data_IF_520464995046
#
_entry.id   IF_520464995046
#
_cell.length_a   1.000
_cell.length_b   1.000
_cell.length_c   1.000
_cell.angle_alpha   90.00
_cell.angle_beta   90.00
_cell.angle_gamma   90.00
#
_symmetry.space_group_name_H-M   'P 1'
#
loop_
_entity.id
_entity.type
_entity.pdbx_description
1 polymer ?
#
# COMPACT_ATOMS: atom_id res chain seq x y z
N UNK A 1 -9.88 16.69 -23.04
CA UNK A 1 -10.22 15.83 -22.18
C UNK A 1 -9.16 15.74 -21.11
N UNK A 2 -10.84 16.71 -20.45
CA UNK A 2 -10.63 17.10 -18.82
C UNK A 2 -10.35 15.78 -18.19
N UNK A 3 -9.05 16.11 -17.18
CA UNK A 3 -8.89 14.73 -16.25
C UNK A 3 -9.44 15.47 -15.04
N UNK A 4 -10.65 13.96 -14.41
CA UNK A 4 -11.37 14.24 -13.18
C UNK A 4 -10.74 14.66 -12.22
N UNK A 5 -9.24 14.82 -12.17
CA UNK A 5 -8.54 15.60 -11.38
C UNK A 5 -8.41 17.17 -11.14
N UNK A 6 -9.42 17.88 -11.87
CA UNK A 6 -9.50 18.98 -11.93
C UNK A 6 -10.88 19.64 -10.95
N UNK A 7 -11.69 18.55 -11.32
CA UNK A 7 -12.95 19.35 -10.51
C UNK A 7 -12.72 18.40 -8.96
N UNK A 8 -12.30 17.51 -8.72
CA UNK A 8 -12.02 17.17 -7.31
C UNK A 8 -11.67 18.03 -6.20
N UNK A 9 -10.88 18.89 -6.37
CA UNK A 9 -10.44 20.01 -5.49
C UNK A 9 -9.85 19.32 -4.27
N UNK A 10 -10.21 20.14 -3.02
CA UNK A 10 -9.48 19.61 -1.99
C UNK A 10 -10.48 19.00 -1.15
N UNK A 11 -9.86 17.81 -0.43
CA UNK A 11 -10.74 16.94 0.08
C UNK A 11 -10.28 17.01 1.68
N UNK A 12 -11.49 16.28 2.47
CA UNK A 12 -11.01 16.40 4.25
C UNK A 12 -11.00 17.66 4.74
N UNK A 13 -11.58 18.58 3.90
CA UNK A 13 -11.49 20.09 4.69
C UNK A 13 -12.69 19.74 6.14
N UNK A 14 -13.64 19.17 5.61
CA UNK A 14 -15.16 18.75 6.56
C UNK A 14 -14.25 17.49 6.91
N UNK A 15 -14.81 16.65 8.03
CA UNK A 15 -14.70 15.53 8.54
C UNK A 15 -16.15 15.27 8.76
N UNK A 16 -16.70 14.96 7.75
CA UNK A 16 -17.84 13.95 8.24
C UNK A 16 -17.43 12.73 7.93
N UNK A 17 -19.27 11.80 7.64
CA UNK A 17 -18.75 10.51 7.56
C UNK A 17 -18.09 9.83 6.53
N UNK A 18 -18.82 10.80 5.12
CA UNK A 18 -17.95 9.62 3.93
C UNK A 18 -16.47 10.23 4.26
N UNK A 19 -15.67 11.22 4.38
CA UNK A 19 -13.89 11.82 4.79
C UNK A 19 -14.12 10.54 5.74
N UNK A 20 -14.20 10.12 7.02
CA UNK A 20 -13.82 9.81 7.83
C UNK A 20 -13.46 8.14 7.37
N UNK A 21 -14.56 7.52 6.64
CA UNK A 21 -14.92 6.19 6.15
C UNK A 21 -13.53 6.03 4.79
N UNK A 22 -13.28 7.20 4.04
CA UNK A 22 -12.34 7.20 3.04
C UNK A 22 -10.75 6.88 3.89
N UNK A 23 -10.91 7.76 4.82
CA UNK A 23 -9.59 7.79 5.55
C UNK A 23 -9.47 6.23 6.56
N UNK A 24 -10.11 5.71 6.91
CA UNK A 24 -10.57 4.36 7.30
C UNK A 24 -10.18 3.29 6.58
N UNK A 25 -10.29 3.52 5.43
CA UNK A 25 -9.92 2.36 4.40
C UNK A 25 -8.66 2.39 3.90
N UNK A 26 -7.78 3.81 3.33
CA UNK A 26 -6.64 4.21 3.17
C UNK A 26 -6.23 3.29 4.50
N UNK A 27 -6.25 3.57 6.24
CA UNK A 27 -5.78 3.51 6.71
C UNK A 27 -5.63 1.72 6.96
N UNK A 28 -6.79 1.15 6.59
CA UNK A 28 -6.90 -0.72 6.80
C UNK A 28 -5.60 -1.15 5.61
N UNK A 29 -6.34 -0.26 4.42
CA UNK A 29 -5.21 -0.80 3.25
C UNK A 29 -3.69 -0.92 4.02
N UNK A 30 -3.33 0.56 4.01
CA UNK A 30 -1.58 0.59 4.67
C UNK A 30 -1.39 -0.48 5.71
N UNK A 31 -2.42 -0.56 6.96
CA UNK A 31 -2.65 -1.17 7.79
C UNK A 31 -1.82 -2.71 7.31
N UNK A 32 -2.97 -3.49 6.38
CA UNK A 32 -3.13 -4.62 5.85
C UNK A 32 -1.84 -5.02 5.09
N UNK A 33 -1.25 -4.28 4.00
CA UNK A 33 -0.20 -4.33 3.55
C UNK A 33 0.80 -4.39 3.79
N UNK A 34 1.10 -3.70 5.18
CA UNK A 34 2.53 -3.87 5.79
C UNK A 34 2.60 -4.52 6.81
N UNK A 35 1.50 -4.76 7.31
CA UNK A 35 1.26 -6.33 8.50
C UNK A 35 2.19 -7.44 7.56
N UNK A 36 1.36 -7.95 6.45
CA UNK A 36 1.32 -8.91 5.86
C UNK A 36 3.22 -8.97 4.86
N UNK A 37 3.47 -7.52 4.61
CA UNK A 37 4.72 -7.28 4.13
C UNK A 37 5.76 -7.84 5.24
N UNK A 38 5.36 -7.45 6.66
CA UNK A 38 6.42 -7.67 7.68
C UNK A 38 6.41 -9.52 8.16
N UNK A 39 4.75 -9.66 7.99
CA UNK A 39 5.02 -11.51 8.17
C UNK A 39 5.73 -12.33 7.23
N UNK A 40 5.80 -12.07 5.84
CA UNK A 40 6.30 -12.57 4.63
C UNK A 40 7.72 -12.42 5.01
N UNK A 41 8.41 -10.95 5.27
CA UNK A 41 9.52 -11.04 5.89
C UNK A 41 10.14 -11.81 6.98
N UNK A 42 9.35 -12.17 7.39
CA UNK A 42 9.31 -12.92 8.76
C UNK A 42 9.91 -14.62 8.76
N UNK A 43 9.59 -14.73 7.82
CA UNK A 43 9.61 -16.31 7.23
C UNK A 43 10.93 -16.24 5.99
N UNK A 44 12.13 -15.02 5.81
CA UNK A 44 12.97 -14.40 5.22
C UNK A 44 14.26 -14.09 5.86
N UNK A 45 14.90 -14.66 6.85
CA UNK A 45 16.41 -14.20 7.59
C UNK A 45 17.37 -13.18 6.36
N UNK A 46 17.48 -13.60 5.35
CA UNK A 46 18.16 -12.69 4.64
C UNK A 46 17.25 -11.18 3.89
N UNK A 47 16.13 -11.42 4.51
CA UNK A 47 15.10 -9.79 3.93
C UNK A 47 16.10 -8.56 4.86
N UNK A 48 15.53 -7.68 4.04
CA UNK A 48 15.92 -6.08 4.51
C UNK A 48 15.53 -5.76 5.77
N UNK A 49 14.01 -6.67 5.87
CA UNK A 49 13.17 -5.59 7.18
C UNK A 49 13.61 -7.35 8.23
N UNK A 50 13.85 -8.01 8.01
CA UNK A 50 14.42 -8.97 9.37
C UNK A 50 15.38 -8.15 10.59
N UNK A 51 15.92 -6.99 9.67
CA UNK A 51 17.34 -6.54 10.48
C UNK A 51 16.29 -5.35 11.73
N UNK A 52 14.90 -5.27 11.34
CA UNK A 52 14.01 -4.65 12.59
C UNK A 52 13.73 -5.80 13.30
N UNK A 53 14.14 -6.52 14.29
CA UNK A 53 13.52 -8.00 14.98
C UNK A 53 12.38 -7.62 15.67
N UNK A 54 11.95 -6.30 16.51
CA UNK A 54 11.11 -5.89 17.13
C UNK A 54 9.90 -5.85 15.81
N UNK A 55 10.13 -5.40 15.04
CA UNK A 55 8.94 -5.26 14.20
C UNK A 55 8.61 -6.25 13.70
N UNK A 56 8.83 -7.35 13.24
CA UNK A 56 9.32 -8.50 12.59
C UNK A 56 9.30 -9.73 13.28
N UNK A 57 9.54 -9.83 14.57
CA UNK A 57 10.00 -11.09 15.60
C UNK A 57 8.11 -11.62 16.15
N UNK A 58 7.12 -10.91 16.14
CA UNK A 58 5.79 -10.77 16.79
C UNK A 58 5.12 -10.38 15.93
N UNK A 59 3.63 -11.02 15.77
CA UNK A 59 2.46 -10.59 15.26
C UNK A 59 2.23 -9.29 15.92
N UNK A 60 2.09 -9.04 17.52
CA UNK A 60 2.18 -7.65 18.12
C UNK A 60 3.10 -6.63 17.65
N UNK A 61 3.88 -7.11 17.32
CA UNK A 61 4.88 -5.81 16.69
C UNK A 61 4.86 -5.36 15.36
N UNK A 62 4.44 -6.36 14.44
CA UNK A 62 3.83 -5.74 12.96
C UNK A 62 2.99 -5.36 12.91
N UNK A 63 1.45 -5.29 13.99
CA UNK A 63 0.63 -4.96 14.05
C UNK A 63 0.76 -3.72 14.77
N UNK A 64 1.49 -3.21 15.03
CA UNK A 64 1.93 -1.59 15.99
C UNK A 64 2.95 -1.06 14.66
N UNK A 65 3.61 -1.52 14.16
CA UNK A 65 3.90 -1.00 12.63
C UNK A 65 3.07 -0.60 11.95
N UNK A 66 2.11 -1.41 11.58
CA UNK A 66 1.44 -1.28 10.41
C UNK A 66 -0.13 -0.48 11.49
N UNK A 67 -0.11 -0.20 12.07
CA UNK A 67 -0.64 0.87 12.95
C UNK A 67 -0.14 2.11 12.72
N UNK A 68 1.43 2.28 13.04
CA UNK A 68 1.80 3.66 13.10
C UNK A 68 2.06 4.04 11.68
N UNK A 69 2.60 3.10 10.49
CA UNK A 69 2.81 3.46 8.98
C UNK A 69 1.41 3.72 9.03
N UNK A 70 0.37 3.18 8.97
CA UNK A 70 -1.28 3.45 8.38
C UNK A 70 -1.67 4.92 8.86
N UNK A 71 -1.47 4.79 10.17
CA UNK A 71 -1.66 6.20 10.93
C UNK A 71 -0.71 7.11 10.40
N UNK A 72 0.58 7.48 10.54
CA UNK A 72 1.40 8.34 9.37
C UNK A 72 0.71 8.98 7.83
N UNK A 73 0.20 7.55 7.06
CA UNK A 73 0.04 7.87 5.73
C UNK A 73 -1.66 8.87 5.98
N UNK A 74 -2.17 8.39 6.99
CA UNK A 74 -3.36 8.87 6.71
C UNK A 74 -3.22 10.35 7.22
N UNK A 75 -2.04 10.61 8.25
CA UNK A 75 -1.96 11.80 8.84
C UNK A 75 -1.83 12.91 7.45
N UNK A 76 -0.90 12.03 6.57
CA UNK A 76 -0.39 12.81 5.82
C UNK A 76 -0.83 12.97 4.34
N UNK A 77 -1.72 11.97 4.36
CA UNK A 77 -3.15 12.21 3.70
C UNK A 77 -4.11 13.03 3.98
N UNK A 78 -4.42 13.57 5.00
CA UNK A 78 -5.06 14.82 5.52
C UNK A 78 -4.46 16.08 5.40
N UNK A 79 -3.19 16.13 5.47
CA UNK A 79 -2.29 17.21 4.93
C UNK A 79 -2.76 17.71 3.73
N UNK A 80 -2.27 16.32 3.00
CA UNK A 80 -2.20 16.44 1.53
C UNK A 80 -3.55 16.99 0.77
N UNK A 81 -4.60 16.57 1.17
CA UNK A 81 -6.20 16.79 0.53
C UNK A 81 -6.35 18.00 1.23
N UNK A 82 -6.06 18.38 2.06
CA UNK A 82 -5.90 19.81 2.83
C UNK A 82 -5.69 20.90 2.44
N UNK A 83 -4.33 20.66 1.70
CA UNK A 83 -3.72 21.74 1.12
C UNK A 83 -3.07 21.92 -0.12
N UNK A 84 -3.37 20.51 -0.80
CA UNK A 84 -2.71 20.01 -1.84
C UNK A 84 -3.80 19.27 -3.22
N UNK A 85 -4.99 19.03 -2.71
CA UNK A 85 -6.50 18.43 -3.19
C UNK A 85 -5.80 16.75 -3.38
N UNK A 86 -6.72 16.68 -4.01
CA UNK A 86 -7.35 14.82 -4.08
C UNK A 86 -5.75 14.56 -5.01
N UNK A 87 -5.50 15.18 -5.95
CA UNK A 87 -4.46 14.32 -6.94
C UNK A 87 -3.22 14.15 -5.99
N UNK A 88 -2.93 15.09 -5.10
CA UNK A 88 -1.72 14.74 -4.36
C UNK A 88 -2.22 13.75 -3.04
N UNK A 89 -2.87 13.51 -2.91
CA UNK A 89 -3.61 12.00 -2.22
C UNK A 89 -3.12 11.27 -2.81
N UNK A 90 -3.57 10.91 -4.17
CA UNK A 90 -3.47 9.66 -4.69
C UNK A 90 -1.96 9.76 -4.91
N UNK A 91 -1.18 10.77 -5.30
CA UNK A 91 0.25 10.55 -5.57
C UNK A 91 1.21 10.37 -4.36
N UNK A 92 0.90 10.56 -3.17
CA UNK A 92 1.35 9.71 -1.68
C UNK A 92 1.14 8.26 -1.64
N UNK A 93 -0.48 8.23 -2.06
CA UNK A 93 -0.56 6.76 -1.93
C UNK A 93 -0.40 6.13 -2.69
N UNK A 94 0.02 6.21 -4.20
CA UNK A 94 0.75 6.05 -5.18
C UNK A 94 2.63 5.89 -4.40
N UNK A 95 3.20 6.46 -3.87
CA UNK A 95 4.40 6.44 -3.84
C UNK A 95 4.43 5.34 -2.50
N UNK A 96 3.79 5.53 -1.54
CA UNK A 96 3.97 4.14 -0.96
C UNK A 96 3.26 3.11 -1.13
N UNK A 97 2.71 3.05 -1.98
CA UNK A 97 2.05 1.65 -2.34
C UNK A 97 2.96 0.67 -3.54
N UNK A 98 3.87 1.61 -4.81
CA UNK A 98 5.29 1.26 -4.73
C UNK A 98 6.24 1.13 -3.97
N UNK A 99 6.53 1.36 -2.95
CA UNK A 99 7.19 0.64 -1.80
C UNK A 99 6.83 -0.62 -1.60
N UNK A 100 5.75 -0.92 -1.18
CA UNK A 100 5.18 -1.92 -1.09
C UNK A 100 5.50 -3.57 -2.72
N UNK A 101 5.04 -2.67 -3.26
CA UNK A 101 5.13 -3.30 -4.85
C UNK A 101 6.64 -3.46 -4.71
N UNK A 102 7.49 -2.61 -4.71
CA UNK A 102 9.23 -3.40 -4.72
C UNK A 102 9.45 -4.43 -3.61
N UNK A 103 9.12 -3.76 -2.35
CA UNK A 103 9.90 -4.90 -1.30
C UNK A 103 9.51 -6.63 -1.53
N UNK A 104 7.89 -6.49 -1.61
CA UNK A 104 6.61 -7.83 -2.06
C UNK A 104 7.40 -8.38 -3.24
N UNK A 105 7.89 -7.49 -4.50
CA UNK A 105 8.57 -8.30 -5.55
C UNK A 105 9.97 -9.13 -4.83
N UNK A 106 10.89 -8.55 -4.17
CA UNK A 106 12.14 -8.85 -3.86
C UNK A 106 11.66 -10.34 -3.23
N UNK A 107 10.82 -9.97 -2.00
CA UNK A 107 10.27 -11.17 -1.01
C UNK A 107 9.73 -12.23 -1.81
N UNK A 108 8.80 -12.12 -2.94
CA UNK A 108 8.32 -13.14 -3.52
C UNK A 108 9.42 -14.22 -4.61
N UNK A 109 10.43 -13.41 -5.08
CA UNK A 109 10.96 -14.02 -5.74
C UNK A 109 11.82 -14.97 -5.40
N UNK A 110 12.35 -14.68 -4.07
CA UNK A 110 13.18 -15.02 -2.76
C UNK A 110 12.56 -16.20 -2.74
N UNK A 111 11.30 -16.08 -2.44
CA UNK A 111 10.40 -17.03 -1.38
C UNK A 111 9.52 -18.02 -2.33
N UNK A 112 8.04 -17.39 -2.31
CA UNK A 112 7.26 -17.95 -3.16
C UNK A 112 7.79 -18.71 -4.71
N UNK A 113 8.03 -17.50 -5.63
CA UNK A 113 8.42 -18.31 -6.77
C UNK A 113 9.66 -18.68 -7.53
N UNK A 114 10.75 -18.77 -6.02
CA UNK A 114 11.83 -19.72 -6.32
C UNK A 114 10.89 -21.05 -5.84
N UNK A 115 10.43 -21.34 -5.32
CA UNK A 115 10.32 -22.79 -4.64
C UNK A 115 9.11 -23.39 -6.02
N UNK A 116 8.20 -22.18 -6.51
CA UNK A 116 7.41 -22.52 -7.50
C UNK A 116 7.69 -22.78 -8.85
N UNK A 117 8.87 -22.14 -9.48
CA UNK A 117 9.78 -22.41 -10.47
C UNK A 117 11.34 -22.97 -10.37
N UNK A 118 11.07 -23.56 -9.59
CA UNK A 118 12.26 -24.12 -9.29
C UNK A 118 13.81 -23.38 -9.13
N UNK A 119 14.95 -23.67 -8.87
CA UNK A 119 16.34 -23.26 -8.54
C UNK A 119 16.63 -23.06 -9.92
N UNK A 120 16.66 -24.21 -11.07
CA UNK A 120 16.98 -23.54 -12.51
C UNK A 120 16.58 -22.46 -13.01
N UNK A 121 15.42 -21.60 -13.31
CA UNK A 121 14.87 -20.62 -13.18
C UNK A 121 16.21 -19.41 -12.48
N UNK A 122 16.83 -18.41 -13.73
CA UNK A 122 17.16 -17.21 -13.11
C UNK A 122 17.14 -16.54 -12.26
N UNK A 123 17.64 -16.07 -11.33
CA UNK A 123 17.16 -15.05 -10.42
C UNK A 123 16.05 -13.73 -10.92
N UNK A 124 16.72 -13.29 -12.13
CA UNK A 124 16.71 -12.03 -12.50
C UNK A 124 14.75 -12.20 -13.32
N UNK A 125 14.52 -13.46 -14.13
CA UNK A 125 13.47 -13.94 -14.60
C UNK A 125 12.41 -14.22 -13.41
N UNK A 126 12.60 -14.39 -12.22
CA UNK A 126 11.77 -14.75 -11.09
C UNK A 126 11.67 -13.23 -10.40
N UNK A 127 12.15 -12.32 -10.45
CA UNK A 127 12.26 -11.30 -9.81
C UNK A 127 11.12 -10.14 -10.91
N UNK A 128 11.72 -10.54 -12.48
CA UNK A 128 10.39 -10.46 -13.26
C UNK A 128 9.24 -10.63 -13.29
N UNK A 129 8.87 -11.49 -13.32
CA UNK A 129 8.08 -12.07 -13.00
C UNK A 129 7.12 -11.83 -11.71
N UNK A 130 7.88 -11.38 -10.63
CA UNK A 130 7.35 -11.19 -9.50
C UNK A 130 7.02 -9.41 -8.92
N UNK A 131 7.17 -9.17 -10.03
CA UNK A 131 7.55 -7.46 -10.09
C UNK A 131 5.89 -7.22 -11.12
N UNK A 132 6.05 -8.05 -11.65
CA UNK A 132 4.42 -8.07 -13.06
C UNK A 132 3.52 -8.22 -12.03
N UNK A 133 3.38 -9.02 -11.41
CA UNK A 133 2.73 -9.93 -10.70
C UNK A 133 2.12 -8.58 -9.53
N UNK A 134 3.28 -8.18 -8.85
CA UNK A 134 2.73 -7.25 -7.48
C UNK A 134 2.51 -5.74 -8.41
N UNK A 135 3.57 -5.33 -9.44
CA UNK A 135 2.77 -3.98 -10.10
C UNK A 135 1.34 -4.06 -10.82
N UNK A 136 1.00 -5.56 -10.90
CA UNK A 136 -0.47 -5.22 -11.35
C UNK A 136 -1.68 -5.55 -9.91
N UNK A 137 -0.91 -6.01 -8.36
CA UNK A 137 -1.53 -5.53 -7.34
C UNK A 137 -1.33 -4.44 -7.08
N UNK A 138 -0.75 -3.66 -7.14
CA UNK A 138 -0.66 -2.28 -7.29
C UNK A 138 -1.35 -1.62 -7.78
N UNK A 139 -1.43 -1.48 -8.48
CA UNK A 139 -2.24 -0.91 -9.91
C UNK A 139 -3.99 -0.85 -9.29
N UNK A 140 -4.28 -1.77 -9.37
CA UNK A 140 -5.15 -2.49 -8.46
C UNK A 140 -5.69 -1.78 -7.40
N UNK A 141 -4.98 -1.75 -6.55
CA UNK A 141 -4.97 -1.20 -5.30
C UNK A 141 -5.42 0.61 -5.50
N UNK A 142 -4.64 1.21 -6.08
CA UNK A 142 -4.47 2.30 -6.43
C UNK A 142 -5.81 2.63 -7.28
N UNK A 143 -6.21 1.92 -8.40
CA UNK A 143 -7.74 2.33 -8.77
C UNK A 143 -8.53 2.00 -7.89
N UNK A 144 -9.05 1.20 -7.25
CA UNK A 144 -9.78 1.31 -6.20
C UNK A 144 -9.30 2.40 -4.99
N UNK A 145 -8.38 2.69 -4.46
CA UNK A 145 -8.45 4.16 -3.99
C UNK A 145 -9.06 5.28 -4.13
N UNK A 146 -8.37 5.63 -5.88
CA UNK A 146 -9.21 6.16 -6.61
C UNK A 146 -10.59 6.57 -7.11
N UNK A 147 -11.15 5.44 -7.23
CA UNK A 147 -12.41 5.40 -7.19
C UNK A 147 -13.19 5.77 -5.86
N UNK A 148 -12.87 5.52 -4.49
CA UNK A 148 -13.45 5.55 -3.54
C UNK A 148 -13.39 6.94 -2.94
N UNK A 149 -11.87 7.23 -3.48
CA UNK A 149 -11.43 9.05 -3.30
C UNK A 149 -12.14 10.04 -3.93
N UNK A 150 -13.20 9.37 -5.22
CA UNK A 150 -13.68 10.43 -5.88
C UNK A 150 -14.94 9.64 -5.80
N UNK A 151 -15.25 9.34 -4.90
CA UNK A 151 -17.44 8.56 -4.32
C UNK A 151 -17.50 9.98 -3.63
N UNK A 152 -19.17 10.37 -3.91
CA UNK A 152 -19.22 11.32 -3.30
C UNK A 152 -20.86 10.59 -2.17
N UNK A 153 -20.91 9.34 -1.97
CA UNK A 153 -21.75 8.67 -1.21
C UNK A 153 -21.00 7.62 -0.64
N UNK A 154 -21.50 7.21 0.68
CA UNK A 154 -21.49 5.90 1.09
C UNK A 154 -22.78 4.75 0.35
N UNK A 155 -22.25 3.45 0.16
CA UNK A 155 -22.90 2.04 -0.64
C UNK A 155 -22.52 2.19 -2.05
N UNK A 156 -23.13 0.91 -2.62
CA UNK A 156 -23.11 0.83 -4.20
C UNK A 156 -24.63 1.37 -4.26
N UNK A 157 -24.67 2.04 -5.60
CA UNK A 157 -26.10 2.25 -6.44
C UNK A 157 -26.84 1.27 -7.21
#
# INVERSE_FOLDING_TARGET
>A
MMTGFDDAGFIFGQMDQLARAKLALIFAIHLVCFVALLRVAATQPTSFLHRAPFLVGSLAGSAVGGVLLGGFVVAASILAGRHSGLATVLFLNAGVISLYVIEFTILLSRGFFRRLLDDALQPEIRVAISFIVMVNAGYFTLMFLKDILLSDSLGVR
#
